data_IF_443139039722
#
_entry.id   IF_443139039722
#
_cell.length_a   1.000
_cell.length_b   1.000
_cell.length_c   1.000
_cell.angle_alpha   90.00
_cell.angle_beta   90.00
_cell.angle_gamma   90.00
#
_symmetry.space_group_name_H-M   'P 1'
#
loop_
_entity.id
_entity.type
_entity.pdbx_description
1 polymer ?
#
# COMPACT_ATOMS: atom_id res chain seq x y z
N UNK A 1 20.69 -18.68 4.97
CA UNK A 1 19.21 -18.99 3.38
C UNK A 1 18.69 -18.01 3.93
N UNK A 2 18.39 -16.68 2.79
CA UNK A 2 17.77 -15.63 3.20
C UNK A 2 16.37 -15.55 2.08
N UNK A 3 15.61 -16.82 1.95
CA UNK A 3 14.62 -16.94 1.39
C UNK A 3 14.29 -18.51 1.04
N UNK A 4 12.75 -18.67 1.15
CA UNK A 4 12.18 -19.73 1.11
C UNK A 4 11.92 -20.13 -0.36
N UNK A 5 13.07 -21.39 -0.30
CA UNK A 5 12.72 -21.42 -2.47
C UNK A 5 11.45 -21.92 -3.06
N UNK A 6 10.93 -22.87 -2.02
CA UNK A 6 9.73 -23.62 -2.30
C UNK A 6 8.17 -22.57 -2.24
N UNK A 7 8.48 -21.49 -2.02
CA UNK A 7 7.39 -20.41 -2.01
C UNK A 7 7.43 -19.00 -3.34
N UNK A 8 8.33 -19.74 -3.89
CA UNK A 8 8.32 -18.45 -5.10
C UNK A 8 8.80 -19.27 -6.42
N UNK A 9 7.34 -19.16 -7.11
CA UNK A 9 7.53 -19.60 -8.94
C UNK A 9 8.88 -19.47 -9.66
N UNK A 10 9.32 -20.42 -10.66
CA UNK A 10 10.66 -20.05 -11.00
C UNK A 10 9.83 -18.84 -11.94
N UNK A 11 10.87 -18.00 -12.67
CA UNK A 11 10.72 -17.51 -13.54
C UNK A 11 10.28 -18.14 -15.26
N UNK A 12 9.62 -17.78 -16.36
CA UNK A 12 9.04 -18.96 -16.90
C UNK A 12 10.79 -18.94 -18.26
N UNK A 13 11.67 -18.13 -17.76
CA UNK A 13 12.05 -18.84 -18.75
C UNK A 13 12.82 -17.86 -20.16
N UNK A 14 13.62 -17.06 -20.17
CA UNK A 14 13.05 -16.40 -21.70
C UNK A 14 13.61 -15.04 -22.07
N UNK A 15 13.68 -14.18 -22.69
CA UNK A 15 13.67 -12.69 -22.76
C UNK A 15 12.64 -12.54 -22.98
N UNK A 16 12.32 -11.13 -21.79
CA UNK A 16 11.27 -10.49 -22.34
C UNK A 16 10.50 -10.07 -23.51
N UNK A 17 9.54 -10.43 -23.74
CA UNK A 17 8.57 -10.19 -25.35
C UNK A 17 7.71 -9.19 -25.46
N UNK A 18 7.72 -8.04 -26.07
CA UNK A 18 6.66 -7.29 -25.41
C UNK A 18 5.08 -7.67 -26.36
N UNK A 19 5.05 -8.19 -27.34
CA UNK A 19 4.43 -9.14 -28.15
C UNK A 19 3.63 -10.33 -26.68
N UNK A 20 4.29 -11.34 -26.14
CA UNK A 20 3.81 -12.00 -25.07
C UNK A 20 3.26 -11.23 -23.85
N UNK A 21 3.77 -10.16 -23.47
CA UNK A 21 3.21 -9.26 -22.46
C UNK A 21 1.95 -8.39 -23.08
N UNK A 22 1.96 -8.24 -24.22
CA UNK A 22 0.62 -7.39 -24.57
C UNK A 22 -0.46 -8.61 -24.70
N UNK A 23 -0.15 -9.84 -25.08
CA UNK A 23 -1.23 -11.35 -25.19
C UNK A 23 -1.24 -11.44 -23.60
N UNK A 24 -0.69 -11.12 -22.61
CA UNK A 24 -1.34 -11.85 -21.41
C UNK A 24 -2.39 -10.89 -20.92
N UNK A 25 -1.59 -9.59 -21.18
CA UNK A 25 -2.74 -8.40 -20.68
C UNK A 25 -3.90 -8.44 -21.44
N UNK A 26 -4.28 -8.60 -22.32
CA UNK A 26 -5.48 -9.29 -23.18
C UNK A 26 -5.82 -10.07 -22.53
N UNK A 27 -5.49 -10.91 -22.28
CA UNK A 27 -6.29 -12.47 -22.01
C UNK A 27 -6.35 -12.07 -20.17
N UNK A 28 -6.12 -11.00 -19.62
CA UNK A 28 -6.26 -11.11 -18.12
C UNK A 28 -7.13 -10.31 -18.14
N UNK A 29 -7.08 -8.90 -18.93
CA UNK A 29 -8.68 -8.31 -19.89
C UNK A 29 -9.75 -8.72 -19.95
N UNK A 30 -9.90 -9.50 -20.45
CA UNK A 30 -10.88 -10.23 -21.36
C UNK A 30 -11.29 -11.62 -19.84
N UNK A 31 -10.54 -11.98 -19.42
CA UNK A 31 -10.73 -12.80 -18.12
C UNK A 31 -11.95 -12.23 -17.38
N UNK A 32 -11.02 -10.62 -16.55
CA UNK A 32 -11.87 -9.52 -16.00
C UNK A 32 -12.96 -9.45 -16.44
N UNK A 33 -13.27 -8.89 -17.70
CA UNK A 33 -14.62 -8.55 -18.22
C UNK A 33 -15.60 -9.98 -18.05
N UNK A 34 -14.95 -10.79 -18.32
CA UNK A 34 -16.39 -12.50 -18.47
C UNK A 34 -16.46 -12.77 -16.96
N UNK A 35 -15.58 -12.42 -16.08
CA UNK A 35 -16.12 -13.53 -14.52
C UNK A 35 -16.93 -11.79 -14.03
N UNK A 36 -16.54 -10.75 -14.37
CA UNK A 36 -17.60 -10.09 -13.64
C UNK A 36 -19.19 -9.85 -12.91
N UNK A 37 -19.33 -10.61 -12.39
CA UNK A 37 -20.96 -10.41 -11.28
C UNK A 37 -21.38 -9.47 -11.60
N UNK A 38 -21.94 -8.78 -12.71
CA UNK A 38 -22.97 -7.67 -12.69
C UNK A 38 -24.26 -7.51 -11.46
N UNK A 39 -24.46 -8.29 -11.48
CA UNK A 39 -25.59 -8.41 -10.41
C UNK A 39 -24.91 -8.19 -9.04
N UNK A 40 -24.03 -8.39 -8.57
CA UNK A 40 -23.30 -8.02 -7.40
C UNK A 40 -21.72 -6.89 -7.39
N UNK A 41 -21.55 -6.57 -8.67
CA UNK A 41 -20.84 -5.25 -8.94
C UNK A 41 -18.99 -5.65 -8.92
N UNK A 42 -18.76 -7.07 -8.16
CA UNK A 42 -17.46 -7.58 -8.10
C UNK A 42 -17.10 -8.64 -8.62
N UNK A 43 -16.24 -9.33 -8.71
CA UNK A 43 -15.23 -10.28 -9.28
C UNK A 43 -15.13 -11.33 -8.02
N UNK A 44 -15.10 -12.48 -8.60
CA UNK A 44 -14.58 -13.39 -7.37
C UNK A 44 -13.58 -13.28 -7.25
N UNK A 45 -13.28 -13.49 -5.70
CA UNK A 45 -11.87 -13.58 -4.84
C UNK A 45 -11.40 -14.72 -5.39
N UNK A 46 -10.14 -14.80 -5.75
CA UNK A 46 -8.66 -15.64 -6.27
C UNK A 46 -9.05 -16.70 -5.05
N UNK A 47 -9.01 -18.12 -5.36
CA UNK A 47 -9.14 -19.07 -4.17
C UNK A 47 -7.54 -19.16 -3.29
N UNK A 48 -6.55 -18.70 -4.08
CA UNK A 48 -5.20 -18.45 -3.36
C UNK A 48 -5.01 -17.36 -2.41
N UNK A 49 -6.13 -15.75 -2.33
CA UNK A 49 -6.45 -14.74 -1.68
C UNK A 49 -7.55 -14.87 -0.54
N UNK A 50 -7.84 -16.43 -0.53
CA UNK A 50 -9.05 -16.78 0.27
C UNK A 50 -8.33 -17.26 1.59
N UNK A 51 -8.60 -16.40 2.45
CA UNK A 51 -8.15 -16.58 3.72
C UNK A 51 -9.41 -17.68 4.77
N UNK A 52 -10.48 -17.44 4.45
CA UNK A 52 -11.23 -18.52 4.75
C UNK A 52 -12.32 -19.56 4.14
N UNK A 53 -12.91 -20.36 3.86
CA UNK A 53 -13.38 -21.16 3.23
C UNK A 53 -15.07 -20.28 2.51
N UNK A 54 -15.72 -19.27 3.43
CA UNK A 54 -16.50 -18.38 3.11
C UNK A 54 -15.91 -16.77 2.68
N UNK A 55 -14.84 -16.45 2.76
CA UNK A 55 -14.44 -15.96 1.84
C UNK A 55 -14.59 -15.23 0.57
N UNK A 56 -15.46 -14.33 0.51
CA UNK A 56 -16.02 -13.92 -0.62
C UNK A 56 -15.52 -12.73 -1.27
N UNK A 57 -16.45 -12.13 -2.63
CA UNK A 57 -15.50 -10.62 -3.31
C UNK A 57 -15.78 -9.67 -2.37
N UNK A 58 -14.63 -9.13 -2.51
CA UNK A 58 -13.86 -7.46 -1.73
C UNK A 58 -14.15 -6.42 -2.80
N UNK A 59 -14.68 -5.42 -1.85
CA UNK A 59 -14.76 -4.36 -2.63
C UNK A 59 -13.54 -3.30 -2.77
N UNK A 60 -12.71 -2.54 -2.17
CA UNK A 60 -11.59 -2.41 -1.73
C UNK A 60 -10.52 -2.07 -2.97
N UNK A 61 -9.57 -1.31 -2.69
CA UNK A 61 -8.17 -1.17 -3.91
C UNK A 61 -7.03 -2.10 -3.83
N UNK A 62 -6.91 -2.86 -2.65
CA UNK A 62 -5.72 -3.69 -2.17
C UNK A 62 -6.30 -4.94 -3.00
N UNK A 63 -7.30 -5.91 -3.17
CA UNK A 63 -7.59 -6.71 -3.61
C UNK A 63 -9.14 -7.50 -4.22
N UNK A 64 -9.96 -6.03 -3.63
CA UNK A 64 -11.18 -5.79 -4.42
C UNK A 64 -11.54 -5.06 -5.65
N UNK A 65 -12.80 -4.93 -5.94
CA UNK A 65 -13.79 -4.69 -7.10
C UNK A 65 -13.12 -3.10 -7.66
N UNK A 66 -12.65 -2.48 -6.90
CA UNK A 66 -12.31 -0.92 -6.80
C UNK A 66 -10.36 -1.44 -7.33
N UNK A 67 -10.02 -1.99 -6.75
CA UNK A 67 -8.66 -2.74 -7.70
C UNK A 67 -9.01 -3.24 -8.87
N UNK A 68 -9.38 -3.87 -9.41
CA UNK A 68 -10.07 -4.50 -10.73
C UNK A 68 -10.16 -3.25 -11.52
N UNK A 69 -11.12 -2.94 -10.99
CA UNK A 69 -11.48 -1.30 -11.95
C UNK A 69 -10.51 -0.68 -12.09
N UNK A 70 -9.75 -0.27 -11.40
CA UNK A 70 -8.08 1.05 -11.56
C UNK A 70 -7.77 -0.03 -12.60
N UNK A 71 -6.97 -0.75 -12.33
CA UNK A 71 -6.23 -1.75 -13.24
C UNK A 71 -6.95 -2.09 -14.54
N UNK A 72 -8.14 -2.62 -14.82
CA UNK A 72 -8.87 -2.15 -16.54
C UNK A 72 -8.80 -0.92 -16.89
N UNK A 73 -8.82 0.30 -15.90
CA UNK A 73 -8.45 1.57 -16.55
C UNK A 73 -7.12 1.81 -17.21
N UNK A 74 -5.98 1.18 -16.35
CA UNK A 74 -4.58 1.24 -16.87
C UNK A 74 -4.26 0.42 -18.16
N UNK A 75 -4.89 -0.26 -18.29
CA UNK A 75 -4.91 -1.62 -19.37
C UNK A 75 -5.60 -1.46 -20.07
N UNK A 76 -6.56 -0.32 -20.51
CA UNK A 76 -7.55 -0.20 -21.64
C UNK A 76 -8.83 -0.87 -21.73
N UNK A 77 -9.10 -1.61 -20.64
CA UNK A 77 -10.50 -2.94 -20.34
C UNK A 77 -11.40 -1.86 -20.18
N UNK A 78 -11.64 -0.67 -20.60
CA UNK A 78 -13.01 0.18 -20.06
C UNK A 78 -14.14 -0.35 -20.44
N UNK A 79 -14.49 -1.44 -21.00
CA UNK A 79 -16.21 -2.04 -21.80
C UNK A 79 -16.54 -2.27 -20.57
N UNK A 80 -16.44 -2.73 -19.62
CA UNK A 80 -17.06 -3.68 -18.13
C UNK A 80 -17.19 -2.67 -17.06
N UNK A 81 -16.20 -1.20 -16.69
CA UNK A 81 -16.37 -0.38 -15.72
C UNK A 81 -17.10 0.62 -15.86
N UNK A 82 -18.48 1.05 -15.24
CA UNK A 82 -18.61 2.13 -15.30
C UNK A 82 -18.62 3.20 -14.00
N UNK A 83 -19.47 3.96 -14.11
CA UNK A 83 -19.73 5.15 -13.02
C UNK A 83 -20.18 4.09 -12.29
N UNK A 84 -21.49 3.68 -12.31
CA UNK A 84 -22.46 3.43 -10.90
C UNK A 84 -22.12 2.23 -9.83
N UNK A 85 -21.23 1.24 -10.90
CA UNK A 85 -20.37 0.05 -10.34
C UNK A 85 -19.50 0.46 -9.57
N UNK A 86 -18.62 1.47 -9.71
CA UNK A 86 -17.37 2.23 -9.14
C UNK A 86 -18.08 2.84 -7.91
N UNK A 87 -19.16 4.08 -7.90
CA UNK A 87 -19.69 4.58 -7.05
C UNK A 87 -20.88 3.63 -6.29
N UNK A 88 -21.38 2.60 -6.64
CA UNK A 88 -21.59 1.39 -5.31
C UNK A 88 -20.89 0.73 -4.96
N UNK A 89 -19.55 0.89 -4.99
CA UNK A 89 -18.89 -0.21 -4.01
C UNK A 89 -18.16 0.66 -2.83
N UNK A 90 -18.85 1.59 -2.79
CA UNK A 90 -18.35 2.44 -1.10
C UNK A 90 -19.82 1.83 -0.16
N UNK A 91 -20.73 2.35 -0.97
CA UNK A 91 -22.16 1.73 0.31
C UNK A 91 -21.82 0.26 0.57
N UNK A 92 -20.96 -0.63 -0.72
CA UNK A 92 -21.06 -2.13 -0.25
C UNK A 92 -19.68 -2.19 0.90
N UNK A 93 -18.56 -1.53 0.25
CA UNK A 93 -17.78 -1.41 1.92
C UNK A 93 -18.17 -1.35 3.14
N UNK A 94 -18.79 -0.63 2.87
CA UNK A 94 -19.49 0.31 4.56
C UNK A 94 -20.22 -1.08 5.29
N UNK A 95 -21.32 -1.18 4.15
CA UNK A 95 -22.39 -2.53 4.96
C UNK A 95 -21.00 -4.23 5.13
N UNK A 96 -20.20 -3.98 4.05
CA UNK A 96 -19.95 -5.37 4.63
C UNK A 96 -17.74 -5.49 3.98
N UNK A 97 -17.29 -4.83 5.26
CA UNK A 97 -16.02 -4.32 5.00
C UNK A 97 -15.17 -5.69 4.59
N UNK A 98 -14.16 -5.52 3.96
CA UNK A 98 -12.84 -6.30 2.90
C UNK A 98 -12.42 -7.11 4.40
N UNK A 99 -12.20 -6.01 5.25
CA UNK A 99 -11.54 -6.58 6.66
C UNK A 99 -11.94 -5.91 7.64
N UNK A 100 -13.41 -6.56 8.53
CA UNK A 100 -13.95 -6.33 9.64
C UNK A 100 -13.17 -6.23 10.73
N UNK A 101 -11.87 -6.46 10.98
CA UNK A 101 -11.67 -6.31 12.35
C UNK A 101 -10.32 -4.92 12.43
N UNK A 102 -10.06 -4.44 10.77
CA UNK A 102 -9.43 -3.02 10.80
C UNK A 102 -10.57 -1.92 10.21
N UNK A 103 -11.49 -2.45 9.87
CA UNK A 103 -12.98 -1.76 9.31
C UNK A 103 -12.19 -0.93 8.05
N UNK A 104 -12.59 0.11 8.11
CA UNK A 104 -12.65 0.98 6.36
C UNK A 104 -11.93 2.18 6.33
N UNK A 105 -11.33 2.86 7.10
CA UNK A 105 -10.44 3.88 7.26
C UNK A 105 -9.64 4.35 6.53
N UNK A 106 -8.85 2.92 6.45
CA UNK A 106 -7.69 3.28 5.62
C UNK A 106 -7.98 3.33 3.67
N UNK A 107 -6.87 3.72 3.15
CA UNK A 107 -7.04 3.72 1.59
C UNK A 107 -6.81 2.60 0.89
N UNK A 108 -6.33 1.75 1.27
CA UNK A 108 -6.30 0.43 0.10
C UNK A 108 -7.57 -0.69 0.50
N UNK A 109 -7.58 -0.79 2.00
CA UNK A 109 -8.85 -1.34 2.14
C UNK A 109 -10.33 -0.64 2.37
N UNK A 110 -10.00 0.37 2.13
CA UNK A 110 -11.22 1.33 3.17
C UNK A 110 -11.89 2.39 1.80
N UNK A 111 -12.92 2.85 2.10
CA UNK A 111 -13.92 3.83 1.37
C UNK A 111 -13.00 4.90 0.55
N UNK A 112 -11.72 5.31 1.21
CA UNK A 112 -11.07 6.33 0.10
C UNK A 112 -10.46 5.83 -1.14
N UNK A 113 -9.82 4.35 -0.85
CA UNK A 113 -9.67 3.58 -2.59
C UNK A 113 -10.42 3.77 -3.16
N UNK A 114 -11.40 3.37 -2.93
CA UNK A 114 -12.97 3.01 -3.93
C UNK A 114 -12.84 4.71 -4.65
N UNK A 115 -13.54 6.14 -3.53
CA UNK A 115 -13.28 6.82 -4.07
C UNK A 115 -12.29 7.35 -4.70
N UNK A 116 -11.13 6.86 -4.25
CA UNK A 116 -9.75 7.88 -5.16
C UNK A 116 -9.78 7.58 -6.53
N UNK A 117 -10.44 5.80 -6.76
CA UNK A 117 -10.63 5.26 -8.18
C UNK A 117 -11.86 6.00 -8.71
N UNK A 118 -12.90 6.18 -8.22
CA UNK A 118 -13.96 7.08 -8.96
C UNK A 118 -13.51 8.58 -9.26
N UNK A 119 -12.68 9.01 -8.43
CA UNK A 119 -12.15 10.76 -8.60
C UNK A 119 -10.74 10.63 -9.49
N UNK A 120 -10.51 9.39 -10.21
CA UNK A 120 -9.22 9.45 -10.57
C UNK A 120 -9.86 9.37 -12.11
N UNK A 121 -11.24 8.12 -12.34
CA UNK A 121 -11.61 8.38 -13.81
C UNK A 121 -13.26 9.47 -14.02
N UNK A 122 -13.55 10.17 -12.88
CA UNK A 122 -14.69 10.92 -13.02
C UNK A 122 -14.51 12.31 -12.04
N UNK A 123 -13.79 12.94 -12.04
CA UNK A 123 -13.48 14.20 -11.28
C UNK A 123 -14.48 14.85 -10.97
N UNK A 124 -14.75 14.85 -9.72
CA UNK A 124 -16.02 15.81 -8.91
C UNK A 124 -15.60 16.25 -7.62
N UNK A 125 -16.11 17.51 -7.26
CA UNK A 125 -15.57 18.80 -6.34
C UNK A 125 -15.98 17.64 -4.90
N UNK A 126 -17.05 17.66 -5.11
CA UNK A 126 -17.72 16.87 -3.55
C UNK A 126 -16.96 15.65 -3.04
N UNK A 127 -17.12 14.95 -4.48
CA UNK A 127 -16.11 13.74 -3.71
C UNK A 127 -14.26 13.98 -3.02
N UNK A 128 -13.34 14.83 -3.56
CA UNK A 128 -12.38 15.59 -3.29
C UNK A 128 -12.95 15.97 -1.93
N UNK A 129 -13.80 16.69 -1.53
CA UNK A 129 -14.24 17.19 -0.11
C UNK A 129 -14.29 15.80 0.93
N UNK A 130 -15.06 14.99 0.18
CA UNK A 130 -15.30 13.81 1.01
C UNK A 130 -13.59 13.00 1.41
N UNK A 131 -12.81 12.84 0.65
CA UNK A 131 -11.64 12.22 0.37
C UNK A 131 -11.01 13.43 1.23
N UNK A 132 -10.97 14.95 1.28
CA UNK A 132 -10.78 15.38 2.45
C UNK A 132 -11.06 15.24 3.61
N UNK A 133 -12.02 14.95 3.69
CA UNK A 133 -12.18 14.91 5.80
C UNK A 133 -12.25 13.04 6.27
N UNK A 134 -11.91 12.45 5.19
CA UNK A 134 -11.59 10.96 5.54
C UNK A 134 -10.30 11.28 5.69
N UNK A 135 -8.99 12.12 4.63
CA UNK A 135 -7.69 12.37 5.53
C UNK A 135 -7.67 12.87 6.71
N UNK A 136 -8.29 14.18 6.94
CA UNK A 136 -8.31 14.55 8.45
C UNK A 136 -9.01 13.69 9.59
N UNK A 137 -9.80 13.16 9.16
CA UNK A 137 -10.16 11.60 10.05
C UNK A 137 -8.95 10.44 10.94
N UNK A 138 -8.32 10.38 9.06
CA UNK A 138 -7.66 9.47 9.56
C UNK A 138 -6.04 9.90 10.82
N UNK A 139 -6.00 11.17 10.65
CA UNK A 139 -4.93 11.34 11.51
C UNK A 139 -4.83 11.32 12.86
N UNK A 140 -6.01 10.74 13.62
CA UNK A 140 -6.34 10.60 14.76
C UNK A 140 -6.06 8.69 14.71
N UNK A 141 -5.35 8.54 13.66
CA UNK A 141 -5.37 6.67 13.34
C UNK A 141 -4.78 6.23 14.27
N UNK A 142 -4.45 5.03 15.01
CA UNK A 142 -3.63 4.40 15.85
C UNK A 142 -2.62 3.87 14.88
N UNK A 143 -2.79 3.37 13.69
CA UNK A 143 -2.54 3.00 12.45
C UNK A 143 -1.49 4.01 12.02
N UNK A 144 -0.19 4.10 11.76
CA UNK A 144 0.85 4.99 11.85
C UNK A 144 1.64 4.19 9.99
N UNK A 145 0.97 3.69 9.68
CA UNK A 145 1.69 2.54 8.18
C UNK A 145 0.28 3.34 7.45
N UNK A 146 0.94 2.65 5.42
CA UNK A 146 0.14 2.98 4.44
C UNK A 146 -1.43 1.89 4.39
N UNK A 147 -0.91 0.90 4.75
CA UNK A 147 -2.50 -0.01 4.37
C UNK A 147 -3.92 0.36 5.09
N UNK A 148 -3.46 1.18 6.52
CA UNK A 148 -4.54 1.25 7.06
C UNK A 148 -4.67 2.99 7.74
N UNK A 149 -3.62 3.20 8.32
CA UNK A 149 -2.99 4.38 9.12
C UNK A 149 -3.35 5.48 7.80
N UNK A 150 -3.20 6.69 8.30
CA UNK A 150 -2.71 8.01 7.75
C UNK A 150 -1.65 8.36 6.65
N UNK A 151 -0.91 7.09 6.86
CA UNK A 151 0.13 7.67 5.63
C UNK A 151 -0.87 6.71 3.89
N UNK A 152 -1.86 6.27 4.10
CA UNK A 152 -2.24 6.09 2.89
C UNK A 152 -2.61 7.01 2.61
N UNK A 153 -3.36 7.86 3.15
CA UNK A 153 -3.70 9.09 2.63
C UNK A 153 -3.23 10.10 2.42
N UNK A 154 -1.58 10.07 3.15
CA UNK A 154 -0.87 11.22 2.31
C UNK A 154 -0.35 11.20 1.00
N UNK A 155 -0.24 9.41 0.48
CA UNK A 155 -0.03 8.84 -0.70
C UNK A 155 -1.36 10.01 -1.51
N UNK A 156 -2.28 9.36 -1.18
CA UNK A 156 -3.57 10.01 -1.98
C UNK A 156 -3.73 11.39 -2.19
N UNK A 157 -3.29 12.36 -1.11
CA UNK A 157 -3.09 14.11 -1.24
C UNK A 157 -2.19 14.57 -1.66
N UNK A 158 -0.75 13.74 -1.68
CA UNK A 158 0.28 14.19 -2.68
C UNK A 158 0.13 13.80 -4.02
N UNK A 159 -0.44 12.85 -4.34
CA UNK A 159 -1.50 12.56 -5.99
C UNK A 159 -2.26 13.89 -6.48
N UNK A 160 -3.37 14.05 -5.17
CA UNK A 160 -4.25 15.15 -5.42
C UNK A 160 -3.71 16.37 -5.60
N UNK A 161 -2.87 16.69 -4.74
CA UNK A 161 -1.71 18.19 -5.09
C UNK A 161 -1.14 18.21 -6.30
N UNK A 162 -0.39 17.53 -6.69
CA UNK A 162 0.02 17.65 -7.98
C UNK A 162 -1.05 16.88 -9.18
N UNK A 163 -1.93 16.70 -8.92
CA UNK A 163 -3.04 16.92 -10.38
C UNK A 163 -4.19 18.23 -10.14
N UNK A 164 -4.08 18.85 -9.15
CA UNK A 164 -5.15 19.96 -8.75
C UNK A 164 -4.24 21.19 -8.70
N UNK A 165 -3.20 20.99 -7.61
CA UNK A 165 -2.50 22.46 -7.16
C UNK A 165 -3.28 23.02 -6.24
N UNK A 166 -3.99 22.45 -5.30
CA UNK A 166 -5.33 22.74 -4.29
C UNK A 166 -4.17 22.37 -2.93
N UNK A 167 -4.32 23.72 -2.43
CA UNK A 167 -3.22 24.06 -1.12
C UNK A 167 -3.56 22.72 -0.06
N UNK A 168 -5.02 22.37 0.24
CA UNK A 168 -5.84 21.30 1.00
C UNK A 168 -5.39 20.37 1.25
N UNK A 169 -4.80 19.71 -0.46
CA UNK A 169 -3.76 18.47 -0.26
C UNK A 169 -2.47 18.46 0.62
N UNK A 170 -1.55 19.82 0.14
CA UNK A 170 -0.28 20.00 0.68
C UNK A 170 -0.38 20.37 2.66
N UNK A 171 -1.45 20.73 2.84
CA UNK A 171 -1.91 20.76 3.99
C UNK A 171 -1.79 19.54 5.02
N UNK A 172 -2.67 18.58 4.36
CA UNK A 172 -2.84 17.24 4.94
C UNK A 172 -1.83 16.54 4.64
N UNK A 173 -1.56 16.89 3.63
CA UNK A 173 0.05 15.71 3.61
C UNK A 173 1.25 16.18 4.67
N UNK A 174 1.52 17.41 4.64
CA UNK A 174 2.02 18.26 5.73
C UNK A 174 1.80 17.58 7.97
N UNK A 175 0.56 17.75 7.50
CA UNK A 175 -0.42 17.15 9.26
C UNK A 175 0.47 15.62 9.59
N UNK A 176 0.04 14.71 8.23
CA UNK A 176 0.49 13.45 8.40
C UNK A 176 2.17 13.41 8.46
N UNK A 177 2.67 14.48 7.93
CA UNK A 177 4.43 14.31 7.58
C UNK A 177 4.84 14.51 9.27
N UNK A 178 4.42 15.91 10.01
CA UNK A 178 4.22 16.61 11.15
C UNK A 178 3.95 14.97 12.15
N UNK A 179 2.73 14.58 12.02
CA UNK A 179 2.42 13.59 13.18
C UNK A 179 3.61 11.87 13.04
N UNK A 180 4.33 11.29 11.96
CA UNK A 180 5.00 10.93 11.65
C UNK A 180 6.25 11.06 11.84
N UNK A 181 6.58 12.12 11.63
CA UNK A 181 8.04 12.32 12.09
C UNK A 181 7.79 12.69 13.99
N UNK A 182 6.84 13.18 14.72
CA UNK A 182 6.38 13.40 16.43
C UNK A 182 6.86 11.94 16.60
N UNK A 183 6.01 11.08 16.07
CA UNK A 183 5.60 9.65 16.31
C UNK A 183 6.77 8.88 16.78
N UNK A 184 8.20 9.34 15.48
CA UNK A 184 9.19 7.98 15.34
C UNK A 184 10.20 8.02 16.39
N UNK A 185 9.97 7.07 17.37
CA UNK A 185 10.86 6.93 18.58
C UNK A 185 11.81 6.31 17.95
N UNK A 186 13.07 6.58 19.37
CA UNK A 186 14.33 5.84 19.35
C UNK A 186 13.98 4.57 20.16
N UNK A 187 14.52 3.77 19.72
CA UNK A 187 14.62 2.24 20.22
C UNK A 187 15.86 2.14 20.71
N UNK A 188 15.54 1.99 22.35
CA UNK A 188 17.36 1.77 22.81
C UNK A 188 17.67 0.83 22.66
N UNK A 189 17.33 -0.54 22.31
CA UNK A 189 17.35 -2.10 21.94
C UNK A 189 19.10 -1.92 20.82
N UNK A 190 17.73 -1.71 19.54
CA UNK A 190 18.25 -1.08 18.28
C UNK A 190 19.49 -0.11 17.94
N UNK A 191 19.45 0.67 18.92
CA UNK A 191 20.09 1.95 18.56
C UNK A 191 19.80 2.79 17.15
N UNK A 192 18.11 3.10 17.41
CA UNK A 192 18.04 4.05 15.69
C UNK A 192 16.38 3.85 15.74
N UNK A 193 16.12 4.22 14.99
CA UNK A 193 14.45 4.97 15.22
C UNK A 193 13.51 4.35 14.48
N UNK A 194 11.97 4.30 15.17
CA UNK A 194 11.15 3.00 14.18
C UNK A 194 9.80 3.91 14.80
N UNK A 195 8.80 3.54 13.75
CA UNK A 195 7.68 3.77 14.25
C UNK A 195 7.07 2.36 14.91
N UNK A 196 6.07 2.57 15.81
CA UNK A 196 5.36 1.66 16.51
C UNK A 196 3.85 1.97 16.01
N UNK A 197 3.32 0.77 15.13
CA UNK A 197 2.27 0.41 14.65
C UNK A 197 1.22 0.03 15.81
N UNK A 198 -0.08 0.22 15.46
CA UNK A 198 -1.32 -0.44 16.28
C UNK A 198 -2.26 -0.75 15.08
N UNK A 199 -2.53 -2.02 15.28
CA UNK A 199 -3.16 -2.75 14.40
C UNK A 199 -4.07 -3.64 15.63
N UNK A 200 -5.46 -3.33 15.64
CA UNK A 200 -6.48 -3.88 16.11
C UNK A 200 -5.72 -3.23 17.64
N UNK A 201 -5.70 -4.79 18.32
CA UNK A 201 -4.90 -4.61 19.89
C UNK A 201 -3.61 -4.83 20.11
N UNK A 202 -3.17 -4.85 18.70
CA UNK A 202 -1.36 -5.29 18.78
C UNK A 202 -0.34 -4.06 18.02
N UNK A 203 0.43 -4.53 18.90
CA UNK A 203 1.77 -3.73 19.15
C UNK A 203 2.47 -4.03 17.91
N UNK A 204 2.96 -3.70 16.77
CA UNK A 204 3.92 -4.03 15.79
C UNK A 204 5.08 -3.14 15.78
N UNK A 205 6.46 -3.43 15.09
CA UNK A 205 7.50 -2.57 14.58
C UNK A 205 8.01 -3.08 13.50
N UNK A 206 7.03 -2.80 12.73
CA UNK A 206 7.32 -3.41 11.05
C UNK A 206 8.33 -2.75 10.29
N UNK A 207 8.90 -3.52 9.64
CA UNK A 207 10.52 -2.65 8.89
C UNK A 207 9.82 -2.62 7.38
N UNK A 208 8.77 -3.37 6.40
CA UNK A 208 8.77 -3.58 5.30
C UNK A 208 7.81 -2.29 4.78
N UNK A 209 7.74 -2.40 3.51
CA UNK A 209 6.51 -1.74 2.66
C UNK A 209 5.33 -1.30 2.96
N UNK A 210 5.02 -1.93 3.33
CA UNK A 210 3.17 -2.40 3.52
C UNK A 210 2.63 -1.58 4.76
N UNK A 211 3.68 -1.91 6.16
CA UNK A 211 2.97 -1.58 7.30
C UNK A 211 4.07 -1.48 8.13
N UNK A 212 5.72 -0.48 7.60
CA UNK A 212 6.41 -0.43 8.27
C UNK A 212 7.31 0.81 8.43
N UNK A 213 8.83 0.89 8.47
CA UNK A 213 9.50 1.80 8.59
C UNK A 213 9.49 2.72 6.67
N UNK A 214 9.99 1.46 6.19
CA UNK A 214 10.31 1.67 4.78
C UNK A 214 8.79 2.17 3.84
N UNK A 215 7.56 1.93 4.18
CA UNK A 215 6.00 2.29 3.82
C UNK A 215 5.84 3.57 4.25
N UNK A 216 6.28 3.83 5.40
CA UNK A 216 6.67 5.41 6.00
C UNK A 216 7.41 6.40 5.33
N UNK A 217 8.96 6.00 4.83
CA UNK A 217 9.85 6.57 4.34
C UNK A 217 9.24 7.45 3.37
N UNK A 218 9.03 5.90 2.64
CA UNK A 218 8.43 6.36 0.66
C UNK A 218 7.04 6.97 0.79
N UNK A 219 6.63 7.01 1.81
CA UNK A 219 5.14 8.00 1.64
C UNK A 219 6.09 9.40 2.32
N UNK A 220 7.07 9.62 2.66
CA UNK A 220 7.56 11.10 2.83
C UNK A 220 8.28 11.80 2.14
N UNK A 221 9.13 10.57 0.93
CA UNK A 221 10.08 10.43 0.02
C UNK A 221 8.38 11.53 -1.27
N UNK A 222 7.85 10.60 -1.21
CA UNK A 222 6.02 10.91 -2.18
C UNK A 222 6.06 12.70 -2.55
N UNK A 223 5.78 13.00 -1.29
CA UNK A 223 5.76 14.57 -0.81
C UNK A 223 7.02 15.52 -1.46
N UNK A 224 7.36 15.09 -2.06
CA UNK A 224 8.52 15.99 -2.74
C UNK A 224 8.97 17.72 -1.99
N UNK A 225 8.78 18.27 -3.00
CA UNK A 225 8.67 19.64 -1.86
C UNK A 225 8.07 20.04 -1.25
N UNK A 226 7.15 19.02 -0.79
CA UNK A 226 6.67 19.32 0.63
C UNK A 226 7.20 19.39 1.85
N UNK A 227 8.18 18.16 1.18
CA UNK A 227 9.07 18.01 2.40
C UNK A 227 10.48 18.53 2.07
N UNK A 228 10.97 19.69 3.12
CA UNK A 228 11.78 20.62 3.72
C UNK A 228 13.16 19.20 3.25
N UNK A 229 14.39 19.81 1.95
CA UNK A 229 14.93 19.10 1.50
C UNK A 229 16.18 18.27 2.56
N UNK A 230 16.35 18.92 3.71
CA UNK A 230 17.11 19.13 5.11
C UNK A 230 16.69 17.75 5.96
N UNK A 231 15.20 17.92 5.66
CA UNK A 231 14.71 16.54 6.57
C UNK A 231 13.94 15.86 5.88
N UNK A 232 14.43 15.57 4.37
CA UNK A 232 13.89 14.59 3.89
C UNK A 232 15.72 13.79 3.42
N UNK A 233 16.56 14.36 3.89
CA UNK A 233 17.76 13.91 3.63
C UNK A 233 17.99 13.26 5.03
N UNK A 234 18.33 13.63 6.16
CA UNK A 234 17.95 13.20 7.83
C UNK A 234 16.60 12.05 7.93
N UNK A 235 15.95 12.14 7.33
CA UNK A 235 14.64 11.05 7.36
C UNK A 235 15.41 9.68 6.57
N UNK A 236 16.04 10.00 5.34
CA UNK A 236 16.60 9.06 4.62
C UNK A 236 18.25 8.22 5.02
N UNK A 237 18.70 9.19 5.46
CA UNK A 237 19.73 8.77 6.38
C UNK A 237 19.47 7.67 7.62
N UNK A 238 18.46 8.09 8.35
CA UNK A 238 17.70 7.53 9.52
C UNK A 238 17.48 6.68 9.50
N UNK A 239 16.78 6.06 7.58
CA UNK A 239 15.80 4.69 7.40
C UNK A 239 17.48 3.90 7.37
N UNK A 240 18.59 4.49 6.22
CA UNK A 240 19.27 4.19 6.04
C UNK A 240 20.40 3.27 7.00
N UNK A 241 20.10 4.15 8.41
CA UNK A 241 20.99 3.30 9.82
C UNK A 241 20.35 2.22 9.90
N UNK A 242 18.80 2.33 10.34
CA UNK A 242 18.37 1.07 10.95
C UNK A 242 18.20 0.08 10.08
N UNK A 243 17.56 0.34 8.80
CA UNK A 243 18.06 -0.71 7.53
C UNK A 243 19.62 -1.86 7.90
N UNK A 244 20.28 -0.70 7.94
CA UNK A 244 21.61 -1.40 7.76
C UNK A 244 21.58 -2.27 9.13
N UNK A 245 20.99 -2.28 10.34
CA UNK A 245 21.34 -2.54 11.59
C UNK A 245 20.44 -3.88 11.73
N UNK A 246 19.34 -4.03 10.79
CA UNK A 246 18.24 -4.44 10.60
C UNK A 246 19.12 -5.72 9.57
N UNK A 247 19.79 -5.54 8.80
CA UNK A 247 19.72 -6.13 7.30
C UNK A 247 20.01 -7.57 7.87
N UNK A 248 20.27 -9.07 7.31
CA UNK A 248 20.75 -10.00 7.37
C UNK A 248 21.30 -10.38 6.12
N UNK A 249 22.77 -10.65 6.03
CA UNK A 249 23.71 -10.63 5.11
C UNK A 249 24.20 -12.08 4.94
N UNK A 250 24.29 -12.63 3.53
CA UNK A 250 24.66 -13.67 3.28
C UNK A 250 25.55 -13.77 2.06
N UNK A 251 26.45 -14.48 1.68
CA UNK A 251 27.03 -14.32 0.16
C UNK A 251 26.36 -12.83 -0.16
N UNK A 252 26.90 -11.75 0.18
CA UNK A 252 26.89 -10.36 -0.99
C UNK A 252 25.13 -10.36 -0.91
N UNK A 253 24.43 -10.59 -0.32
CA UNK A 253 22.78 -10.51 -0.34
C UNK A 253 22.20 -9.96 1.16
N UNK A 254 21.36 -9.24 1.07
CA UNK A 254 20.63 -8.96 1.89
C UNK A 254 19.06 -9.48 2.21
N UNK A 255 18.40 -9.64 2.96
CA UNK A 255 17.12 -9.35 3.49
C UNK A 255 17.30 -9.23 4.60
N UNK A 256 15.73 -8.50 5.09
CA UNK A 256 15.14 -7.99 6.35
C UNK A 256 14.01 -9.05 6.64
N UNK A 257 14.07 -9.10 8.29
CA UNK A 257 12.98 -9.58 8.80
C UNK A 257 11.91 -8.55 8.69
N UNK A 258 10.36 -9.21 9.18
CA UNK A 258 9.13 -8.48 8.61
C UNK A 258 8.97 -7.41 10.19
N UNK A 259 9.28 -7.89 11.38
CA UNK A 259 9.29 -7.10 12.49
C UNK A 259 10.98 -6.92 12.99
N UNK A 260 11.28 -5.94 13.52
CA UNK A 260 12.21 -5.33 13.99
C UNK A 260 12.68 -6.15 15.61
N UNK A 261 13.93 -6.56 15.55
CA UNK A 261 14.20 -7.57 16.30
C UNK A 261 13.60 -8.99 16.32
N UNK A 262 12.70 -9.05 15.43
CA UNK A 262 12.42 -10.20 14.76
C UNK A 262 13.54 -11.20 14.17
N UNK A 263 13.49 -12.54 14.23
CA UNK A 263 13.68 -13.13 13.16
C UNK A 263 13.75 -12.95 11.55
N UNK A 264 14.59 -13.58 10.62
CA UNK A 264 14.44 -13.30 9.37
C UNK A 264 13.30 -14.17 8.73
N UNK A 265 13.54 -15.75 9.80
CA UNK A 265 12.23 -16.44 9.52
C UNK A 265 11.21 -17.01 10.14
N UNK A 266 9.85 -16.69 9.71
CA UNK A 266 8.78 -16.50 10.55
C UNK A 266 8.10 -17.85 10.49
N UNK A 267 7.92 -18.67 11.58
CA UNK A 267 7.23 -20.53 11.37
C UNK A 267 7.79 -20.95 10.41
N UNK A 268 9.26 -20.91 10.16
CA UNK A 268 10.50 -21.76 8.83
C UNK A 268 10.57 -21.16 7.89
N UNK A 269 9.72 -19.79 7.57
CA UNK A 269 9.26 -19.36 6.46
C UNK A 269 9.75 -17.96 6.12
N UNK A 270 10.49 -17.76 4.81
CA UNK A 270 11.47 -16.43 4.66
C UNK A 270 10.62 -16.04 3.73
N UNK A 271 9.97 -14.30 4.18
CA UNK A 271 9.80 -13.24 3.21
C UNK A 271 10.37 -12.84 2.40
N UNK A 272 10.20 -12.79 0.99
CA UNK A 272 11.18 -11.81 -0.26
C UNK A 272 9.48 -11.18 -0.77
N UNK A 273 9.11 -10.43 -0.06
CA UNK A 273 7.48 -9.90 -0.77
C UNK A 273 7.53 -8.32 -0.46
N UNK A 274 6.98 -7.51 -1.32
CA UNK A 274 6.74 -5.95 -1.21
C UNK A 274 7.03 -5.66 -0.07
N UNK A 275 5.35 -5.74 0.66
CA UNK A 275 5.22 -6.10 1.79
C UNK A 275 5.84 -6.20 3.39
N UNK A 276 6.92 -7.32 2.88
CA UNK A 276 7.43 -7.72 4.21
C UNK A 276 8.98 -8.56 3.41
N UNK A 277 10.26 -7.36 3.22
CA UNK A 277 11.14 -8.44 2.79
C UNK A 277 12.23 -7.26 1.61
N UNK A 278 13.28 -8.06 1.36
CA UNK A 278 13.84 -7.19 0.44
C UNK A 278 13.12 -6.21 -0.73
N UNK A 279 12.24 -6.99 -1.31
CA UNK A 279 11.63 -6.32 -2.54
C UNK A 279 11.16 -4.95 -1.91
N UNK A 280 10.67 -4.89 -0.93
CA UNK A 280 9.85 -3.21 -0.19
C UNK A 280 11.09 -2.37 -0.35
N UNK A 281 11.98 -3.17 0.50
CA UNK A 281 13.11 -2.52 0.85
C UNK A 281 13.75 -1.85 -0.25
N UNK A 282 14.13 -2.23 -1.38
CA UNK A 282 14.96 -1.93 -2.61
C UNK A 282 13.66 -0.89 -3.22
N UNK A 283 12.98 -1.56 -4.11
CA UNK A 283 11.77 -0.66 -4.45
C UNK A 283 11.94 0.54 -3.85
N UNK A 284 11.60 0.91 -2.55
CA UNK A 284 11.71 2.34 -1.57
C UNK A 284 12.83 3.20 -1.83
N UNK A 285 13.85 2.59 -1.67
CA UNK A 285 15.18 2.86 -0.85
C UNK A 285 16.34 3.05 -1.85
N UNK A 286 16.69 2.36 -2.68
CA UNK A 286 17.46 1.84 -3.46
C UNK A 286 18.65 2.95 -3.83
N UNK A 287 17.79 4.12 -3.98
CA UNK A 287 18.61 5.57 -4.32
C UNK A 287 18.60 6.52 -3.32
N UNK A 288 18.56 6.01 -2.15
CA UNK A 288 18.22 6.98 -0.92
C UNK A 288 20.03 6.94 -0.45
N UNK A 289 20.98 8.02 -0.12
CA UNK A 289 21.62 8.71 0.38
C UNK A 289 22.05 8.00 1.91
N UNK A 290 23.51 7.60 2.02
CA UNK A 290 23.55 7.02 3.19
C UNK A 290 24.18 7.66 4.07
#
# INVERSE_FOLDING_TARGET
>A
MLFTPDRHEPVAGGPFGEAAAREAIARITARAERELDAADGRWPLDPDDAESEDAGPASGLYYGAAGVAWALGELGGEGVVDRELVEGLEARLLAEPDDPDLGVDGVWLGVAGVLAVAEHRWPDASRRDRLADLARASLTSPALEPIYGHPGHMLLAAQLHARTGEERWAELWSAGAERLLETWEHDEALGARLWTQRLGSDEHRFVGAAHGLVGNVQVLRRGGELLPADRRDEVERRAVETLSRLAVVEDGRANWPALAGGELAVRGRIRVQWCHGAPGVLSALWDAAP
#
